data_IF_873837358684
#
_entry.id   IF_873837358684
#
_cell.length_a   1.000
_cell.length_b   1.000
_cell.length_c   1.000
_cell.angle_alpha   90.00
_cell.angle_beta   90.00
_cell.angle_gamma   90.00
#
_symmetry.space_group_name_H-M   'P 1'
#
loop_
_entity.id
_entity.type
_entity.pdbx_description
1 polymer ?
#
# COMPACT_ATOMS: atom_id res chain seq x y z
N UNK A 1 34.11 -22.72 3.34
CA UNK A 1 33.16 -22.18 3.37
C UNK A 1 33.46 -20.82 3.35
N UNK A 2 33.17 -20.70 1.51
CA UNK A 2 33.40 -19.10 1.42
C UNK A 2 32.85 -18.23 1.94
N UNK A 3 33.49 -17.23 2.35
CA UNK A 3 32.92 -15.72 3.64
C UNK A 3 32.03 -15.31 2.04
N UNK A 4 32.23 -14.94 1.10
CA UNK A 4 31.08 -14.43 0.26
C UNK A 4 29.77 -15.00 -0.10
N UNK A 5 29.95 -16.54 0.25
CA UNK A 5 28.27 -17.44 0.34
C UNK A 5 27.97 -16.66 1.77
N UNK A 6 28.60 -16.53 2.51
CA UNK A 6 28.03 -16.15 3.74
C UNK A 6 27.36 -14.69 3.84
N UNK A 7 27.92 -14.10 3.25
CA UNK A 7 27.86 -13.01 2.94
C UNK A 7 26.20 -12.43 1.74
N UNK A 8 26.34 -13.21 0.92
CA UNK A 8 25.65 -13.39 -0.02
C UNK A 8 23.94 -13.83 0.77
N UNK A 9 24.45 -14.70 1.46
CA UNK A 9 23.39 -15.56 2.25
C UNK A 9 22.41 -14.90 3.13
N UNK A 10 23.54 -13.79 4.01
CA UNK A 10 23.00 -13.07 4.72
C UNK A 10 22.21 -11.74 4.36
N UNK A 11 22.87 -11.59 2.96
CA UNK A 11 22.20 -10.51 2.20
C UNK A 11 20.31 -10.89 1.66
N UNK A 12 20.75 -12.27 1.13
CA UNK A 12 19.20 -12.74 0.66
C UNK A 12 18.31 -13.36 1.56
N UNK A 13 18.61 -13.21 3.25
CA UNK A 13 18.13 -13.63 4.10
C UNK A 13 17.40 -12.34 4.95
N UNK A 14 17.94 -11.17 4.84
CA UNK A 14 17.84 -9.76 5.25
C UNK A 14 17.39 -9.12 4.90
N UNK A 15 17.03 -9.43 3.02
CA UNK A 15 16.03 -8.88 1.80
C UNK A 15 14.90 -9.65 2.11
N UNK A 16 14.37 -10.38 3.02
CA UNK A 16 13.29 -11.74 3.57
C UNK A 16 12.26 -11.37 3.93
N UNK A 17 12.38 -9.48 4.71
CA UNK A 17 11.42 -9.05 5.33
C UNK A 17 10.22 -9.15 4.05
N UNK A 18 8.80 -10.06 4.46
CA UNK A 18 8.18 -10.80 3.31
C UNK A 18 7.48 -9.18 2.24
N UNK A 19 7.79 -10.07 0.91
CA UNK A 19 7.00 -8.50 -0.18
C UNK A 19 5.82 -7.91 0.52
N UNK A 20 4.67 -9.12 0.58
CA UNK A 20 3.63 -8.46 1.58
C UNK A 20 4.22 -7.57 2.95
N UNK A 21 4.99 -8.31 3.59
CA UNK A 21 4.98 -6.52 4.32
C UNK A 21 5.31 -5.61 4.05
N UNK A 22 6.18 -5.72 3.29
CA UNK A 22 6.62 -4.24 2.42
C UNK A 22 5.37 -3.66 1.30
N UNK A 23 4.86 -4.58 1.13
CA UNK A 23 3.42 -3.79 0.16
C UNK A 23 2.31 -3.13 1.30
N UNK A 24 2.71 -4.17 2.34
CA UNK A 24 2.03 -3.46 3.72
C UNK A 24 2.33 -1.98 4.25
N UNK A 25 3.36 -2.02 4.51
CA UNK A 25 4.20 -0.86 4.65
C UNK A 25 4.49 0.41 3.44
N UNK A 26 4.28 0.00 2.37
CA UNK A 26 3.63 1.09 1.65
C UNK A 26 2.19 1.48 1.73
N UNK A 27 1.46 0.56 2.05
CA UNK A 27 -0.17 0.77 2.08
C UNK A 27 -0.02 1.78 3.29
N UNK A 28 0.29 1.79 4.79
CA UNK A 28 0.71 2.32 6.06
C UNK A 28 1.14 3.67 5.08
N UNK A 29 1.75 4.13 4.26
CA UNK A 29 2.57 5.52 4.01
C UNK A 29 1.31 5.89 3.32
N UNK A 30 0.79 5.34 2.13
CA UNK A 30 -0.44 5.77 1.43
C UNK A 30 -1.41 6.25 2.21
N UNK A 31 -1.69 5.65 3.60
CA UNK A 31 -2.62 6.07 4.71
C UNK A 31 -1.81 7.50 5.51
N UNK A 32 -1.38 7.41 5.69
CA UNK A 32 -0.39 7.78 5.96
C UNK A 32 -0.40 9.69 5.54
N UNK A 33 -0.37 9.34 4.34
CA UNK A 33 -0.10 10.55 3.55
C UNK A 33 -1.56 11.11 2.96
N UNK A 34 -2.59 10.38 3.76
CA UNK A 34 -4.02 10.55 3.22
C UNK A 34 -4.58 10.44 2.15
N UNK A 35 -3.94 9.87 1.21
CA UNK A 35 -4.03 9.34 -0.27
C UNK A 35 -5.73 9.12 -0.75
N UNK A 36 -6.26 8.50 0.17
CA UNK A 36 -7.59 7.50 0.17
C UNK A 36 -8.51 8.39 -0.10
N UNK A 37 -8.50 10.10 0.57
CA UNK A 37 -9.34 10.92 0.25
C UNK A 37 -9.66 11.23 -0.72
N UNK A 38 -8.34 11.00 -1.74
CA UNK A 38 -8.93 11.53 -3.36
C UNK A 38 -9.75 10.64 -4.11
N UNK A 39 -9.85 10.89 -5.06
CA UNK A 39 -10.96 9.87 -5.95
C UNK A 39 -10.28 8.76 -6.58
N UNK A 40 -10.75 7.87 -6.81
CA UNK A 40 -10.21 6.49 -7.12
C UNK A 40 -9.25 6.14 -6.57
N UNK A 41 -8.08 6.18 -5.94
CA UNK A 41 -6.75 5.94 -5.41
C UNK A 41 -7.07 4.50 -4.55
N UNK A 42 -8.16 4.26 -3.66
CA UNK A 42 -8.67 3.33 -3.12
C UNK A 42 -8.55 2.25 -4.38
N UNK A 43 -9.14 2.33 -5.60
CA UNK A 43 -9.20 1.05 -6.72
C UNK A 43 -7.99 0.58 -7.30
N UNK A 44 -6.54 1.14 -6.90
CA UNK A 44 -5.85 0.23 -7.40
C UNK A 44 -5.62 -1.41 -7.29
N UNK A 45 -5.16 -1.75 -8.08
CA UNK A 45 -4.71 -3.16 -7.93
C UNK A 45 -3.28 -3.72 -8.15
N UNK A 46 -2.51 -3.94 -7.38
CA UNK A 46 -0.50 -3.88 -8.03
C UNK A 46 -0.61 -4.86 -8.85
N UNK A 47 0.06 -4.87 -9.59
CA UNK A 47 0.31 -5.51 -10.90
C UNK A 47 1.83 -5.66 -11.13
N UNK A 48 2.63 -4.95 -10.52
CA UNK A 48 4.57 -5.51 -10.24
C UNK A 48 4.88 -4.54 -8.89
N UNK A 49 5.49 -5.77 -8.45
CA UNK A 49 6.16 -5.24 -7.24
C UNK A 49 5.72 -5.80 -5.69
N UNK A 50 6.42 -5.91 -4.90
CA UNK A 50 7.17 -4.74 -4.57
C UNK A 50 9.13 -5.00 -4.99
N UNK A 51 9.46 -4.07 -5.68
CA UNK A 51 10.45 -4.22 -6.17
C UNK A 51 11.74 -3.31 -4.78
N UNK A 52 12.39 -4.00 -4.30
CA UNK A 52 13.51 -3.49 -2.95
C UNK A 52 14.76 -2.98 -3.27
N UNK A 53 15.22 -2.16 -3.83
CA UNK A 53 16.21 -1.62 -4.16
C UNK A 53 16.88 -1.10 -2.66
N UNK A 54 18.29 -0.57 -3.02
CA UNK A 54 18.95 -0.29 -1.39
C UNK A 54 18.55 0.92 -1.34
N UNK A 55 17.77 1.93 -1.36
CA UNK A 55 17.16 3.20 -0.80
C UNK A 55 15.78 3.70 -1.13
N UNK A 56 15.54 2.76 -2.79
CA UNK A 56 14.00 2.81 -2.78
C UNK A 56 13.24 1.72 -2.99
N UNK A 57 11.94 1.75 -2.79
CA UNK A 57 10.50 0.64 -3.41
C UNK A 57 9.86 1.11 -4.45
N UNK A 58 9.97 0.34 -5.28
CA UNK A 58 9.26 0.78 -6.16
C UNK A 58 7.92 -0.17 -6.44
N UNK A 59 6.74 0.35 -6.91
CA UNK A 59 5.56 -0.84 -6.63
C UNK A 59 4.77 0.00 -8.06
N UNK A 60 3.87 -0.69 -8.56
CA UNK A 60 2.91 -0.19 -10.06
C UNK A 60 1.62 -0.80 -9.60
N UNK A 61 1.08 0.19 -9.76
CA UNK A 61 -0.32 0.22 -9.43
C UNK A 61 -1.44 0.21 -11.00
N UNK A 62 -2.30 -0.61 -11.16
CA UNK A 62 -3.14 -0.51 -12.22
C UNK A 62 -4.31 0.35 -11.60
N UNK A 63 -4.81 0.92 -12.25
CA UNK A 63 -6.52 1.52 -12.73
C UNK A 63 -7.14 1.21 -14.20
N UNK A 64 -8.70 1.13 -14.06
CA UNK A 64 -8.91 1.03 -15.45
C UNK A 64 -9.03 2.51 -15.83
N UNK A 65 -9.01 2.83 -17.24
CA UNK A 65 -8.77 4.32 -18.01
C UNK A 65 -10.00 5.18 -17.37
N UNK A 66 -11.20 4.33 -16.78
CA UNK A 66 -12.54 5.14 -16.45
C UNK A 66 -12.06 5.74 -15.10
N UNK A 67 -11.41 5.10 -13.90
CA UNK A 67 -10.99 4.75 -12.54
C UNK A 67 -9.54 5.69 -12.68
N UNK A 68 -9.36 6.89 -12.94
CA UNK A 68 -7.66 7.19 -12.95
C UNK A 68 -7.61 8.11 -11.76
N UNK A 69 -6.58 7.86 -10.91
CA UNK A 69 -6.42 8.10 -9.72
C UNK A 69 -6.01 9.49 -9.68
N UNK A 70 -6.73 10.23 -8.90
CA UNK A 70 -6.65 12.09 -9.03
C UNK A 70 -5.68 12.47 -8.68
N UNK A 71 -4.60 13.15 -9.61
CA UNK A 71 -3.34 13.32 -9.57
C UNK A 71 -3.10 14.39 -8.04
N UNK A 72 -4.11 14.98 -7.84
CA UNK A 72 -3.64 16.25 -6.51
C UNK A 72 -3.29 15.13 -5.30
N UNK A 73 -3.61 13.85 -5.00
CA UNK A 73 -3.15 12.69 -4.50
C UNK A 73 -1.93 12.32 -4.20
N UNK A 74 -1.61 12.22 -5.52
CA UNK A 74 -0.19 11.67 -6.08
C UNK A 74 0.64 12.67 -5.43
N UNK A 75 0.38 14.63 -5.38
CA UNK A 75 1.31 15.88 -4.75
C UNK A 75 1.67 15.11 -2.85
N UNK A 76 0.64 14.92 -2.42
CA UNK A 76 0.83 14.00 -0.96
C UNK A 76 2.26 13.61 -1.03
N UNK A 77 2.09 12.02 -1.63
CA UNK A 77 3.68 11.54 -1.99
C UNK A 77 4.70 12.44 -2.13
N UNK A 78 4.74 13.00 -3.44
CA UNK A 78 5.86 13.82 -3.86
C UNK A 78 6.69 14.91 -2.62
N UNK A 79 5.70 15.43 -1.93
CA UNK A 79 5.75 16.36 -0.94
C UNK A 79 7.02 15.93 0.04
N UNK A 80 7.06 14.19 0.11
CA UNK A 80 7.52 13.87 0.86
C UNK A 80 8.49 12.78 0.25
N UNK A 81 8.94 13.55 -0.74
CA UNK A 81 10.30 12.77 -1.37
C UNK A 81 9.91 11.49 -2.16
N UNK A 82 8.38 10.85 -1.99
CA UNK A 82 8.27 9.91 -3.48
C UNK A 82 8.57 10.56 -4.85
N UNK A 83 8.51 9.78 -5.90
CA UNK A 83 8.25 9.42 -7.06
C UNK A 83 7.07 9.19 -8.13
N UNK A 84 5.74 9.52 -8.61
CA UNK A 84 4.76 9.15 -8.98
C UNK A 84 5.05 9.31 -10.14
N UNK A 85 4.75 7.79 -10.89
CA UNK A 85 4.21 8.40 -12.56
C UNK A 85 3.43 7.70 -13.11
N UNK A 86 2.19 8.50 -13.86
CA UNK A 86 1.19 8.22 -14.82
C UNK A 86 1.57 7.28 -16.33
N UNK A 87 1.27 6.31 -16.28
CA UNK A 87 1.42 5.76 -17.91
C UNK A 87 -0.02 5.00 -18.53
N UNK A 88 -0.30 5.43 -19.55
CA UNK A 88 -1.45 5.07 -20.43
C UNK A 88 -1.11 3.87 -20.84
N UNK A 89 -1.79 2.36 -20.74
CA UNK A 89 -1.50 1.43 -21.11
C UNK A 89 -2.84 0.76 -21.55
N UNK A 90 -2.47 -0.42 -22.49
CA UNK A 90 -3.00 -1.00 -23.12
C UNK A 90 -3.16 -2.79 -22.32
N UNK A 91 -4.24 -3.42 -21.20
CA UNK A 91 -4.20 -4.67 -21.00
C UNK A 91 -4.76 -5.52 -22.21
N UNK A 92 -4.01 -6.39 -22.58
CA UNK A 92 -4.31 -7.67 -23.26
C UNK A 92 -4.84 -8.43 -22.88
N UNK A 93 -5.92 -9.27 -22.74
CA UNK A 93 -6.65 -10.16 -22.08
C UNK A 93 -7.36 -10.98 -22.65
N UNK A 94 -7.60 -12.43 -22.78
CA UNK A 94 -8.28 -13.25 -23.34
C UNK A 94 -10.11 -13.25 -23.11
N UNK A 95 -11.21 -13.05 -24.39
CA UNK A 95 -12.24 -13.45 -23.43
C UNK A 95 -12.59 -14.43 -23.28
N UNK A 96 -13.54 -14.35 -22.17
CA UNK A 96 -14.12 -15.32 -21.43
C UNK A 96 -15.12 -16.37 -22.33
N UNK A 97 -15.02 -17.53 -22.72
CA UNK A 97 -15.64 -18.18 -23.62
C UNK A 97 -17.27 -18.41 -23.10
N UNK A 98 -17.51 -17.54 -23.21
CA UNK A 98 -19.43 -17.80 -22.75
C UNK A 98 -20.44 -18.27 -24.10
N UNK A 99 -19.99 -17.74 -25.32
CA UNK A 99 -20.52 -17.43 -25.92
C UNK A 99 -19.98 -17.62 -27.48
N UNK A 100 -20.64 -18.35 -28.57
CA UNK A 100 -19.58 -18.67 -29.97
C UNK A 100 -19.38 -17.47 -30.39
N UNK A 101 -19.78 -16.34 -30.44
CA UNK A 101 -18.96 -14.90 -30.28
C UNK A 101 -17.60 -14.32 -29.81
N UNK A 102 -17.74 -15.21 -28.58
CA UNK A 102 -16.29 -15.06 -27.70
C UNK A 102 -15.02 -15.49 -28.71
N UNK A 103 -15.15 -16.41 -29.55
CA UNK A 103 -13.93 -16.96 -30.06
C UNK A 103 -13.35 -16.48 -31.44
N UNK A 104 -12.67 -16.16 -31.18
CA UNK A 104 -11.90 -16.51 -33.03
C UNK A 104 -11.91 -17.60 -33.55
N UNK A 105 -12.29 -17.38 -34.78
CA UNK A 105 -12.66 -18.87 -35.76
C UNK A 105 -11.56 -19.81 -35.86
N UNK A 106 -11.81 -20.85 -35.91
CA UNK A 106 -10.32 -21.96 -36.64
C UNK A 106 -9.69 -20.95 -37.14
N UNK A 107 -8.18 -20.70 -36.73
CA UNK A 107 -7.43 -19.84 -37.12
C UNK A 107 -6.61 -21.27 -37.80
N UNK A 108 -6.01 -21.55 -39.38
CA UNK A 108 -4.95 -21.99 -39.83
C UNK A 108 -3.30 -21.53 -39.72
N UNK A 109 -3.16 -20.55 -38.35
CA UNK A 109 -1.95 -19.37 -38.83
C UNK A 109 -1.22 -20.03 -37.88
N UNK A 110 -0.97 -21.08 -36.84
CA UNK A 110 0.50 -20.95 -35.74
C UNK A 110 0.78 -22.08 -35.49
N UNK A 111 -0.25 -22.90 -36.57
CA UNK A 111 0.66 -24.94 -36.88
C UNK A 111 0.38 -25.73 -35.16
N UNK A 112 0.64 -24.84 -34.27
CA UNK A 112 0.22 -25.70 -32.76
C UNK A 112 -0.84 -25.98 -31.97
N UNK A 113 -2.22 -25.53 -33.01
CA UNK A 113 -3.13 -26.17 -32.33
C UNK A 113 -4.19 -25.94 -33.37
N UNK A 114 -4.20 -27.00 -34.76
CA UNK A 114 -5.08 -27.26 -35.92
C UNK A 114 -6.39 -27.45 -35.23
N UNK A 115 -7.01 -26.83 -36.07
CA UNK A 115 -8.79 -26.68 -35.40
C UNK A 115 -9.74 -26.70 -34.14
N UNK A 116 -8.51 -25.71 -33.08
CA UNK A 116 -9.51 -25.48 -31.90
C UNK A 116 -9.28 -24.05 -31.96
N UNK A 117 -10.75 -23.91 -31.44
CA UNK A 117 -11.15 -22.31 -30.91
C UNK A 117 -10.48 -21.08 -30.25
N UNK A 118 -9.77 -19.54 -30.88
CA UNK A 118 -9.34 -19.17 -29.63
C UNK A 118 -10.26 -18.11 -29.05
N UNK A 119 -9.72 -17.91 -27.66
CA UNK A 119 -10.59 -16.70 -27.15
C UNK A 119 -10.46 -15.70 -28.15
N UNK A 120 -10.88 -14.78 -28.03
CA UNK A 120 -11.27 -13.41 -28.58
C UNK A 120 -10.37 -12.55 -27.84
N UNK A 121 -9.09 -11.74 -28.66
CA UNK A 121 -8.09 -10.88 -27.85
C UNK A 121 -8.78 -9.41 -27.22
N UNK A 122 -9.44 -9.42 -26.22
CA UNK A 122 -10.01 -8.25 -25.47
C UNK A 122 -8.53 -7.13 -24.84
N UNK A 123 -9.08 -5.87 -25.45
CA UNK A 123 -8.13 -4.82 -25.17
C UNK A 123 -8.96 -3.85 -24.24
N UNK A 124 -8.21 -3.87 -23.44
CA UNK A 124 -9.18 -2.73 -22.01
C UNK A 124 -7.72 -1.95 -22.14
N UNK A 125 -8.08 -0.07 -22.00
CA UNK A 125 -7.61 0.82 -21.76
C UNK A 125 -7.24 1.02 -20.58
N UNK A 126 -6.00 1.06 -19.70
CA UNK A 126 -5.61 1.08 -18.45
C UNK A 126 -4.84 2.19 -17.86
N UNK A 127 -4.50 2.45 -16.89
CA UNK A 127 -3.76 3.42 -16.36
C UNK A 127 -2.82 2.90 -15.40
N UNK A 128 -1.30 3.20 -15.85
CA UNK A 128 -0.51 2.30 -15.11
C UNK A 128 -0.15 3.34 -13.92
N UNK A 129 0.28 2.95 -12.65
CA UNK A 129 0.57 4.46 -11.54
C UNK A 129 2.24 3.60 -10.85
N UNK A 130 3.40 4.04 -11.07
CA UNK A 130 4.27 3.41 -11.01
C UNK A 130 4.72 4.27 -9.38
N UNK A 131 5.15 3.78 -8.19
CA UNK A 131 5.09 4.58 -7.27
C UNK A 131 6.43 4.33 -6.46
N UNK A 132 7.50 5.13 -6.51
CA UNK A 132 8.91 4.96 -6.23
C UNK A 132 8.78 6.12 -4.90
N UNK A 133 9.25 5.22 -3.64
CA UNK A 133 9.57 5.78 -2.22
C UNK A 133 10.68 5.41 -1.51
N UNK A 134 11.42 6.79 -1.07
CA UNK A 134 12.20 6.54 -0.12
C UNK A 134 12.39 5.16 1.01
N UNK A 135 13.34 3.89 0.84
CA UNK A 135 12.96 2.89 2.20
C UNK A 135 13.09 4.01 3.34
N UNK A 136 13.64 4.86 3.54
CA UNK A 136 13.46 5.67 4.76
C UNK A 136 12.43 6.23 5.79
N UNK A 137 11.23 6.61 4.51
CA UNK A 137 9.88 6.85 4.82
C UNK A 137 9.29 5.58 4.75
N UNK A 138 9.47 4.87 4.25
CA UNK A 138 8.60 3.68 5.15
C UNK A 138 9.11 3.37 6.36
N UNK A 139 10.26 3.49 6.99
CA UNK A 139 11.20 2.62 8.03
C UNK A 139 10.39 4.32 9.21
N UNK A 140 10.52 5.60 8.77
CA UNK A 140 10.28 6.55 9.51
C UNK A 140 8.26 6.06 9.60
N UNK A 141 7.45 5.54 8.82
CA UNK A 141 6.48 5.18 9.03
C UNK A 141 6.01 4.41 10.27
N UNK A 142 7.06 3.29 9.90
CA UNK A 142 7.07 2.45 11.13
C UNK A 142 6.89 2.66 12.59
N UNK A 143 8.13 3.63 12.48
CA UNK A 143 8.92 3.48 13.74
C UNK A 143 7.68 4.38 14.44
N UNK A 144 7.32 5.62 13.84
CA UNK A 144 6.20 6.55 14.40
C UNK A 144 5.01 5.55 14.76
N UNK A 145 4.50 4.39 14.21
CA UNK A 145 3.35 3.48 14.70
C UNK A 145 3.21 2.78 16.01
N UNK A 146 5.17 2.41 16.08
CA UNK A 146 5.19 1.57 17.51
C UNK A 146 5.47 2.24 18.31
N UNK A 147 5.71 3.52 18.54
CA UNK A 147 6.02 4.61 19.41
C UNK A 147 4.32 4.88 19.97
N UNK A 148 3.39 5.05 19.30
CA UNK A 148 2.15 5.22 19.12
C UNK A 148 1.31 4.18 20.05
N UNK A 149 1.93 2.76 19.61
CA UNK A 149 1.33 1.65 20.07
C UNK A 149 2.21 1.05 21.67
N UNK A 150 3.18 1.64 21.35
CA UNK A 150 3.60 1.41 23.08
C UNK A 150 3.78 2.08 23.90
N UNK A 151 2.96 3.51 23.37
CA UNK A 151 1.87 4.31 24.27
C UNK A 151 0.56 3.74 24.80
N UNK A 152 0.32 2.88 25.55
CA UNK A 152 -0.73 2.25 26.37
C UNK A 152 -1.30 3.62 27.24
N UNK A 153 -2.01 4.04 26.47
CA UNK A 153 -2.63 5.51 27.23
C UNK A 153 -3.08 4.79 28.57
N UNK A 154 -2.68 5.37 29.59
CA UNK A 154 -2.57 4.75 31.06
C UNK A 154 -3.47 5.57 31.58
N UNK A 155 -5.00 5.30 30.93
CA UNK A 155 -6.32 5.61 31.41
C UNK A 155 -6.97 5.58 32.99
N UNK A 156 -6.42 5.04 33.89
CA UNK A 156 -5.87 4.68 34.61
C UNK A 156 -5.11 5.75 35.73
N UNK A 157 -4.45 6.83 35.03
CA UNK A 157 -3.56 7.99 35.58
C UNK A 157 -4.59 9.32 35.28
N UNK A 158 -5.47 9.20 34.48
CA UNK A 158 -6.18 10.65 34.31
C UNK A 158 -7.62 10.21 34.92
N UNK A 159 -8.54 8.82 35.28
CA UNK A 159 -9.22 8.29 36.01
C UNK A 159 -8.49 9.15 37.59
N UNK A 160 -7.77 8.26 38.00
CA UNK A 160 -7.34 9.11 39.60
C UNK A 160 -6.50 10.75 39.38
N UNK A 161 -6.30 11.28 38.65
CA UNK A 161 -6.67 12.78 38.73
C UNK A 161 -7.63 13.22 38.78
N UNK A 162 -8.57 12.79 38.33
CA UNK A 162 -10.43 13.12 37.92
C UNK A 162 -11.14 12.43 39.44
N UNK A 163 -10.40 11.68 40.07
CA UNK A 163 -10.91 11.39 41.40
C UNK A 163 -10.48 12.09 42.71
N UNK A 164 -9.03 12.47 42.66
CA UNK A 164 -8.61 13.23 43.28
C UNK A 164 -8.95 15.07 43.49
N UNK A 165 -9.67 15.68 42.27
CA UNK A 165 -10.14 16.57 42.20
C UNK A 165 -11.24 16.84 42.71
N UNK A 166 -12.15 15.78 42.58
CA UNK A 166 -13.44 15.17 43.28
C UNK A 166 -13.15 15.21 44.89
N UNK A 167 -12.29 14.39 45.37
CA UNK A 167 -12.02 14.43 46.79
C UNK A 167 -11.85 15.81 48.04
N UNK A 168 -11.27 16.57 47.41
CA UNK A 168 -10.69 17.80 47.48
C UNK A 168 -11.78 18.63 48.04
N UNK A 169 -12.90 18.81 46.83
CA UNK A 169 -14.13 19.41 47.12
C UNK A 169 -15.23 19.13 48.39
N UNK A 170 -14.53 18.35 49.33
CA UNK A 170 -15.91 17.57 50.23
C UNK A 170 -14.83 17.52 51.64
N UNK A 171 -13.97 18.33 51.94
CA UNK A 171 -13.87 18.52 53.54
C UNK A 171 -15.11 19.20 53.85
N UNK A 172 -15.75 19.16 55.09
CA UNK A 172 -16.54 20.00 55.77
C UNK A 172 -16.32 21.33 56.49
N UNK A 173 -16.68 22.34 56.28
CA UNK A 173 -16.05 23.54 57.45
C UNK A 173 -16.50 23.20 58.62
N UNK A 174 -15.71 23.35 59.27
CA UNK A 174 -15.86 22.71 61.18
C UNK A 174 -16.22 24.57 61.53
N UNK A 175 -17.14 25.43 61.40
CA UNK A 175 -17.36 26.32 62.39
C UNK A 175 -16.81 26.70 63.70
N UNK A 176 -15.46 26.60 63.36
CA UNK A 176 -15.43 27.31 64.92
C UNK A 176 -15.26 28.52 65.37
N UNK A 177 -16.03 28.78 66.68
CA UNK A 177 -16.51 29.93 67.30
C UNK A 177 -14.83 31.14 67.61
N UNK A 178 -15.04 32.26 67.65
CA UNK A 178 -14.85 33.06 68.71
C UNK A 178 -15.52 34.58 68.37
#
# INVERSE_FOLDING_TARGET
MDQLKILDTLKANTARDSALETLMDIERVMDTANIYVYKNWIEGEVVEGPRIDRYWVTVTLMYPKALMPDPEGAMRLIKNGCKVYYTEEKLVTAAKLKSPDDSEGKDGADGKRPGQTRAKKVIKPIWLVTLVMPRKYLDDVQSAKLRVDDQDINSDAVEQASVDEIASDNTPDELGLE
#
